data_IF_871955046218
#
_entry.id   IF_871955046218
#
_cell.length_a   1.000
_cell.length_b   1.000
_cell.length_c   1.000
_cell.angle_alpha   90.00
_cell.angle_beta   90.00
_cell.angle_gamma   90.00
#
_symmetry.space_group_name_H-M   'P 1'
#
loop_
_entity.id
_entity.type
_entity.pdbx_description
1 polymer ?
#
# COMPACT_ATOMS: atom_id res chain seq x y z
N UNK A 1 15.94 -4.80 49.34
CA UNK A 1 15.03 -5.12 48.51
C UNK A 1 15.41 -5.15 47.19
N UNK A 2 15.32 -6.48 46.86
CA UNK A 2 15.58 -7.39 45.60
C UNK A 2 15.47 -6.58 44.30
N UNK A 3 16.26 -5.94 43.24
CA UNK A 3 15.55 -5.62 42.12
C UNK A 3 14.84 -7.14 41.79
N UNK A 4 13.39 -6.57 41.27
CA UNK A 4 12.57 -8.26 40.80
C UNK A 4 13.59 -7.93 38.86
N UNK A 5 14.11 -8.92 39.12
CA UNK A 5 14.77 -9.65 37.70
C UNK A 5 13.61 -9.71 36.55
N UNK A 6 13.42 -8.48 35.73
CA UNK A 6 12.39 -8.93 34.60
C UNK A 6 12.86 -10.54 34.21
N UNK A 7 11.72 -11.22 33.98
CA UNK A 7 11.66 -12.68 33.85
C UNK A 7 12.35 -12.14 32.42
N UNK A 8 13.40 -12.78 32.06
CA UNK A 8 13.73 -13.04 30.84
C UNK A 8 12.65 -14.16 29.88
N UNK A 9 12.01 -12.95 29.02
CA UNK A 9 10.95 -13.73 28.19
C UNK A 9 11.25 -14.96 27.54
N UNK A 10 10.87 -16.19 27.77
CA UNK A 10 10.81 -17.09 26.86
C UNK A 10 10.48 -16.60 25.50
N UNK A 11 11.31 -17.21 24.32
CA UNK A 11 11.70 -17.23 23.26
C UNK A 11 9.96 -17.45 22.49
N UNK A 12 8.85 -16.52 22.66
CA UNK A 12 7.73 -16.84 22.52
C UNK A 12 7.65 -17.25 20.90
N UNK A 13 7.18 -18.03 20.20
CA UNK A 13 7.23 -18.45 18.70
C UNK A 13 6.16 -17.28 17.96
N UNK A 14 6.39 -17.00 16.93
CA UNK A 14 5.65 -16.66 16.12
C UNK A 14 3.88 -16.96 15.98
N UNK A 15 3.83 -18.30 16.07
CA UNK A 15 2.71 -18.70 16.54
C UNK A 15 2.17 -18.48 17.42
N UNK A 16 2.83 -18.46 18.42
CA UNK A 16 2.27 -18.42 20.11
C UNK A 16 1.91 -16.76 19.98
N UNK A 17 2.54 -16.25 18.85
CA UNK A 17 2.22 -14.11 19.34
C UNK A 17 0.85 -14.28 18.68
N UNK A 18 0.39 -15.15 17.20
CA UNK A 18 -0.42 -14.84 16.75
C UNK A 18 -1.99 -15.45 17.18
N UNK A 19 -1.01 -16.55 17.85
CA UNK A 19 -2.62 -17.23 18.66
C UNK A 19 -2.87 -16.63 19.96
N UNK A 20 -2.08 -15.60 20.51
CA UNK A 20 -2.27 -15.13 21.83
C UNK A 20 -3.32 -13.30 21.41
N UNK A 21 -2.35 -13.14 19.84
CA UNK A 21 -2.76 -12.00 20.23
C UNK A 21 -3.38 -11.96 18.48
N UNK A 22 -4.30 -12.21 17.77
CA UNK A 22 -4.49 -12.84 16.81
C UNK A 22 -4.96 -11.14 15.52
N UNK A 23 -4.77 -11.24 14.62
CA UNK A 23 -4.82 -10.59 13.25
C UNK A 23 -6.13 -10.94 12.74
N UNK A 24 -7.06 -9.97 12.32
CA UNK A 24 -8.74 -10.44 11.47
C UNK A 24 -8.47 -10.25 10.64
N UNK A 25 -8.35 -11.14 9.70
CA UNK A 25 -8.11 -10.98 8.26
C UNK A 25 -9.55 -11.06 7.04
N UNK A 26 -10.20 -9.93 7.01
CA UNK A 26 -11.58 -9.77 6.79
C UNK A 26 -11.27 -10.04 5.10
N UNK A 27 -12.35 -10.74 4.42
CA UNK A 27 -12.54 -10.59 2.85
C UNK A 27 -12.05 -9.89 2.07
N UNK A 28 -11.70 -9.71 0.75
CA UNK A 28 -11.43 -8.72 0.26
C UNK A 28 -12.50 -7.95 -0.42
N UNK A 29 -12.60 -6.48 0.18
CA UNK A 29 -13.86 -5.83 -0.81
C UNK A 29 -13.07 -4.35 -0.87
N UNK A 30 -13.80 -3.73 -1.76
CA UNK A 30 -13.30 -2.48 -2.19
C UNK A 30 -13.37 -1.19 -0.92
N UNK A 31 -14.59 -1.32 0.06
CA UNK A 31 -14.22 -0.10 0.92
C UNK A 31 -15.37 -1.37 2.21
N UNK A 32 -15.16 -1.26 3.33
CA UNK A 32 -16.03 -1.72 4.55
C UNK A 32 -16.71 -0.60 5.15
N UNK A 33 -17.76 -0.27 5.44
CA UNK A 33 -18.57 0.71 5.75
C UNK A 33 -18.01 0.69 8.14
N UNK A 34 -17.93 1.85 8.61
CA UNK A 34 -18.10 1.81 10.43
C UNK A 34 -19.45 0.67 10.30
N UNK A 35 -21.03 0.91 9.96
CA UNK A 35 -21.68 0.01 10.11
C UNK A 35 -21.32 -1.62 9.85
N UNK A 36 -21.11 -1.88 8.84
CA UNK A 36 -20.32 -3.28 8.12
C UNK A 36 -19.10 -3.94 9.66
N UNK A 37 -18.14 -2.89 9.75
CA UNK A 37 -17.33 -3.38 10.72
C UNK A 37 -18.50 -3.90 12.53
N UNK A 38 -18.62 -3.12 12.73
CA UNK A 38 -19.78 -2.93 13.43
C UNK A 38 -20.75 -4.31 13.71
N UNK A 39 -21.25 -4.54 12.87
CA UNK A 39 -21.71 -5.88 12.47
C UNK A 39 -20.96 -7.20 12.15
N UNK A 40 -19.53 -7.01 12.13
CA UNK A 40 -18.82 -7.85 12.40
C UNK A 40 -17.86 -8.37 13.93
N UNK A 41 -17.92 -7.01 14.49
CA UNK A 41 -17.52 -6.87 15.71
C UNK A 41 -18.25 -5.87 16.40
N UNK A 42 -19.22 -6.66 17.21
CA UNK A 42 -20.44 -5.42 18.43
C UNK A 42 -19.86 -5.19 18.89
N UNK A 43 -18.93 -5.58 20.09
CA UNK A 43 -18.39 -5.19 21.29
C UNK A 43 -16.95 -4.63 21.07
N UNK A 44 -16.59 -3.87 21.86
CA UNK A 44 -14.92 -3.62 21.97
C UNK A 44 -14.40 -2.83 20.99
N UNK A 45 -13.47 -2.41 21.19
CA UNK A 45 -12.03 -1.32 20.08
C UNK A 45 -11.89 -2.50 19.13
N UNK A 46 -12.09 -1.52 17.63
CA UNK A 46 -11.51 -1.95 16.42
C UNK A 46 -10.41 -1.34 16.04
N UNK A 47 -9.47 -2.05 15.78
CA UNK A 47 -8.57 -0.97 14.95
C UNK A 47 -8.09 -1.90 14.06
N UNK A 48 -8.36 -0.91 12.78
CA UNK A 48 -8.59 -1.12 11.39
C UNK A 48 -7.36 -0.96 10.73
N UNK A 49 -6.40 -1.50 9.84
CA UNK A 49 -4.72 -1.48 9.22
C UNK A 49 -5.09 -1.06 8.18
N UNK A 50 -4.63 0.09 7.36
CA UNK A 50 -4.10 -0.34 6.04
C UNK A 50 -5.58 -0.67 5.13
N UNK A 51 -6.18 -0.12 5.46
CA UNK A 51 -7.67 0.37 4.19
C UNK A 51 -8.49 1.38 4.49
N UNK A 52 -9.43 1.45 3.68
CA UNK A 52 -10.07 2.60 3.89
C UNK A 52 -11.71 2.22 4.53
N UNK A 53 -11.85 2.71 5.62
CA UNK A 53 -13.59 2.41 5.79
C UNK A 53 -14.10 3.43 5.73
N UNK A 54 -14.98 3.59 4.85
CA UNK A 54 -15.86 4.75 4.19
C UNK A 54 -16.64 5.08 5.44
N UNK A 55 -16.84 6.64 5.65
CA UNK A 55 -17.30 7.48 6.03
C UNK A 55 -16.79 8.05 7.58
N UNK A 56 -15.24 7.29 7.87
CA UNK A 56 -14.54 7.60 8.79
C UNK A 56 -14.22 8.33 8.97
N UNK A 57 -14.08 9.29 7.66
CA UNK A 57 -13.21 10.76 8.07
C UNK A 57 -15.04 11.77 8.74
N UNK A 58 -15.69 11.56 8.84
CA UNK A 58 -16.63 12.36 9.90
C UNK A 58 -16.79 12.26 10.71
N UNK A 59 -15.70 11.22 11.93
CA UNK A 59 -14.95 11.15 12.89
C UNK A 59 -13.88 12.74 13.49
N UNK A 60 -13.39 11.82 14.46
CA UNK A 60 -12.27 12.46 14.90
C UNK A 60 -11.38 12.58 13.81
N UNK A 61 -10.23 13.47 13.49
CA UNK A 61 -8.96 13.14 12.94
C UNK A 61 -7.97 12.96 13.95
N UNK A 62 -6.92 12.53 14.13
CA UNK A 62 -5.61 12.16 15.04
C UNK A 62 -4.24 11.53 14.26
N UNK A 63 -3.45 11.72 14.55
CA UNK A 63 -2.39 11.84 14.16
C UNK A 63 -1.65 10.71 13.69
N UNK A 64 -2.24 9.41 14.03
CA UNK A 64 -2.22 8.27 12.88
C UNK A 64 -3.52 7.91 12.21
N UNK A 65 -4.14 8.51 11.67
CA UNK A 65 -5.57 8.20 11.28
C UNK A 65 -6.81 9.20 11.44
N UNK A 66 -8.06 8.07 11.66
CA UNK A 66 -9.12 8.63 12.02
C UNK A 66 -10.21 7.62 13.29
N UNK A 67 -10.70 8.38 14.32
CA UNK A 67 -11.77 7.67 14.88
C UNK A 67 -13.28 7.85 15.18
N UNK A 68 -13.80 6.64 14.90
CA UNK A 68 -15.41 7.31 14.77
C UNK A 68 -15.50 5.65 15.66
N UNK A 69 -16.93 5.76 16.24
CA UNK A 69 -17.40 4.98 17.07
C UNK A 69 -16.45 3.76 17.63
N UNK A 70 -15.82 3.84 18.45
CA UNK A 70 -14.78 3.03 18.93
C UNK A 70 -14.18 1.97 17.98
N UNK A 71 -14.37 2.67 16.96
CA UNK A 71 -12.93 2.12 15.42
C UNK A 71 -11.57 3.15 15.53
N UNK A 72 -10.84 2.55 15.31
CA UNK A 72 -9.05 3.08 14.85
C UNK A 72 -8.52 3.00 13.45
N UNK A 73 -9.07 4.06 13.20
CA UNK A 73 -8.49 3.42 11.20
C UNK A 73 -6.85 4.11 11.10
N UNK A 74 -5.98 3.30 11.36
CA UNK A 74 -4.54 3.79 11.16
C UNK A 74 -3.97 3.22 9.33
N UNK A 75 -4.88 4.21 8.80
CA UNK A 75 -4.61 4.03 7.16
C UNK A 75 -4.18 5.57 6.45
N UNK A 76 -3.69 5.28 5.33
CA UNK A 76 -3.57 6.19 4.62
C UNK A 76 -3.91 6.89 3.46
N UNK A 77 -5.02 5.52 3.41
CA UNK A 77 -5.96 6.03 1.66
C UNK A 77 -7.09 7.03 2.18
N UNK A 78 -7.85 6.98 3.72
CA UNK A 78 -8.25 8.22 3.39
C UNK A 78 -8.71 9.66 3.17
N UNK A 79 -9.37 9.91 2.29
CA UNK A 79 -9.62 10.88 1.60
C UNK A 79 -9.13 12.95 2.14
N UNK A 80 -8.66 12.57 3.12
CA UNK A 80 -8.56 13.79 4.04
C UNK A 80 -7.01 14.07 3.31
N UNK A 81 -6.83 15.77 3.41
CA UNK A 81 -6.06 16.69 3.04
C UNK A 81 -4.70 16.22 4.06
N UNK A 82 -5.27 15.66 5.33
CA UNK A 82 -3.71 15.09 6.38
C UNK A 82 -3.07 13.80 4.89
N UNK A 83 -4.00 13.15 4.96
CA UNK A 83 -3.65 11.79 4.30
C UNK A 83 -2.66 12.25 2.38
N UNK A 84 -3.32 13.22 2.18
CA UNK A 84 -2.14 13.90 1.03
C UNK A 84 -1.07 13.79 1.02
N UNK A 85 -0.17 13.28 1.28
CA UNK A 85 1.61 13.10 1.83
C UNK A 85 1.50 11.94 1.83
N UNK A 86 3.37 11.75 1.66
CA UNK A 86 4.55 10.31 1.52
C UNK A 86 3.96 9.63 2.46
N UNK A 87 2.86 9.35 3.28
CA UNK A 87 3.08 8.64 4.66
C UNK A 87 2.59 7.04 3.96
N UNK A 88 2.74 5.79 5.00
CA UNK A 88 2.15 4.67 4.93
C UNK A 88 1.10 4.41 5.89
N UNK A 89 0.73 3.72 5.79
CA UNK A 89 -0.23 3.11 7.40
C UNK A 89 0.86 2.43 8.05
N UNK A 90 1.81 1.85 7.82
CA UNK A 90 2.96 1.66 8.73
C UNK A 90 3.52 2.27 9.16
N UNK A 91 4.18 3.85 9.08
CA UNK A 91 4.09 4.67 9.32
C UNK A 91 3.35 5.60 10.59
N UNK A 92 1.97 5.19 10.07
CA UNK A 92 1.44 5.68 11.26
C UNK A 92 0.87 4.51 11.95
N UNK A 93 1.25 3.33 11.94
CA UNK A 93 1.10 2.50 13.25
C UNK A 93 2.27 2.64 14.13
N UNK A 94 3.72 2.85 13.58
CA UNK A 94 4.92 2.93 14.36
C UNK A 94 4.71 3.84 15.45
N UNK A 95 4.08 5.03 14.62
CA UNK A 95 3.19 6.38 15.67
C UNK A 95 2.73 5.74 16.67
N UNK A 96 1.26 5.28 16.49
CA UNK A 96 0.52 4.70 17.31
C UNK A 96 1.33 3.90 18.47
N UNK A 97 2.35 2.97 18.23
CA UNK A 97 2.29 2.40 19.11
C UNK A 97 3.50 2.57 19.81
N UNK A 98 4.21 4.09 19.65
CA UNK A 98 5.45 4.92 20.42
C UNK A 98 4.52 5.62 21.15
N UNK A 99 3.61 6.22 20.75
CA UNK A 99 3.06 6.76 22.06
C UNK A 99 1.54 6.11 22.73
N UNK A 100 0.59 5.38 22.51
CA UNK A 100 0.19 4.21 23.24
C UNK A 100 0.20 3.05 23.92
N UNK A 101 1.56 2.47 23.34
CA UNK A 101 1.72 1.25 23.56
C UNK A 101 1.07 0.29 21.99
N UNK A 102 1.60 -1.14 22.10
CA UNK A 102 0.89 -1.59 21.36
C UNK A 102 -0.70 -2.40 21.80
N UNK A 103 -1.47 -2.57 20.61
CA UNK A 103 -2.95 -2.45 20.57
C UNK A 103 -3.32 -3.74 22.17
N UNK A 104 -4.55 -3.54 23.32
CA UNK A 104 -4.86 -4.62 24.04
C UNK A 104 -4.95 -6.00 23.47
N UNK A 105 -5.11 -7.25 24.61
CA UNK A 105 -4.98 -8.24 23.55
C UNK A 105 -6.55 -8.26 23.33
N UNK A 106 -8.09 -7.29 24.08
CA UNK A 106 -8.91 -7.25 24.02
C UNK A 106 -9.57 -6.70 23.11
N UNK A 107 -8.62 -5.82 22.08
CA UNK A 107 -8.88 -5.07 21.06
C UNK A 107 -8.65 -6.22 19.77
N UNK A 108 -9.58 -5.48 18.85
CA UNK A 108 -9.59 -6.69 17.50
C UNK A 108 -8.73 -5.83 16.33
N UNK A 109 -7.68 -6.26 16.28
CA UNK A 109 -7.14 -5.99 15.14
C UNK A 109 -7.10 -5.93 13.86
N UNK A 110 -7.61 -5.31 12.77
CA UNK A 110 -8.34 -5.86 11.54
C UNK A 110 -7.43 -5.50 10.00
N UNK A 111 -7.45 -6.62 9.30
CA UNK A 111 -6.62 -6.01 8.15
C UNK A 111 -7.61 -6.91 6.50
N UNK A 112 -7.41 -6.20 5.51
CA UNK A 112 -8.21 -7.13 4.63
C UNK A 112 -7.65 -7.22 3.13
N UNK A 113 -6.49 -6.94 3.30
CA UNK A 113 -4.94 -7.31 2.03
C UNK A 113 -3.85 -7.60 3.13
N UNK A 114 -3.14 -8.20 2.60
CA UNK A 114 -1.43 -8.96 3.07
C UNK A 114 -0.45 -8.44 2.45
N UNK A 115 -0.69 -7.17 2.01
CA UNK A 115 0.64 -6.16 0.54
C UNK A 115 1.86 -5.85 2.31
N UNK A 116 2.43 -5.14 1.79
CA UNK A 116 3.34 -4.85 2.56
C UNK A 116 3.17 -4.06 3.46
N UNK A 117 2.38 -2.75 3.34
CA UNK A 117 1.80 -1.97 4.18
C UNK A 117 0.87 -2.68 5.39
N UNK A 118 0.36 -3.89 4.82
CA UNK A 118 -0.77 -4.43 5.58
C UNK A 118 0.20 -4.99 6.85
N UNK A 119 0.66 -5.87 6.31
CA UNK A 119 1.36 -6.85 7.19
C UNK A 119 2.20 -5.91 8.48
N UNK A 120 2.87 -5.08 7.39
CA UNK A 120 3.58 -4.62 8.71
C UNK A 120 3.03 -3.59 9.53
N UNK A 121 2.42 -2.52 9.33
CA UNK A 121 0.78 -1.81 9.91
C UNK A 121 0.41 -3.03 11.08
N UNK A 122 -0.34 -4.14 10.76
CA UNK A 122 -1.03 -4.82 11.61
C UNK A 122 -0.15 -5.39 12.42
N UNK A 123 1.02 -6.00 12.39
CA UNK A 123 1.71 -6.45 13.45
C UNK A 123 2.91 -5.37 14.40
N UNK A 124 3.11 -4.45 13.96
CA UNK A 124 3.58 -3.49 14.60
C UNK A 124 2.54 -2.97 15.58
N UNK A 125 0.88 -2.60 15.31
CA UNK A 125 0.28 -2.77 16.06
C UNK A 125 0.14 -3.53 17.40
N UNK A 126 -0.22 -4.56 16.59
CA UNK A 126 -0.20 -5.99 17.77
C UNK A 126 0.91 -6.13 18.78
N UNK A 127 2.44 -5.63 18.57
CA UNK A 127 3.16 -5.76 19.00
C UNK A 127 4.37 -6.98 18.82
N UNK A 128 4.08 -7.69 17.60
CA UNK A 128 4.02 -8.82 16.75
C UNK A 128 5.80 -8.34 16.31
N UNK A 129 5.89 -7.15 15.78
CA UNK A 129 6.87 -6.16 15.09
C UNK A 129 7.08 -5.09 16.16
N UNK A 130 8.63 -4.80 16.13
CA UNK A 130 8.64 -3.73 16.98
C UNK A 130 8.60 -2.22 16.23
N UNK A 131 8.33 -1.18 16.16
CA UNK A 131 7.89 0.36 15.75
C UNK A 131 8.91 0.60 15.60
N UNK A 132 9.83 -0.04 13.83
CA UNK A 132 11.00 -0.03 13.89
C UNK A 132 10.78 0.94 12.88
N UNK A 133 11.43 1.90 12.49
CA UNK A 133 11.71 2.88 10.87
C UNK A 133 11.60 2.20 9.80
N UNK A 134 12.51 1.49 10.11
CA UNK A 134 12.89 0.71 8.32
C UNK A 134 11.67 0.00 7.90
N UNK A 135 10.24 -0.60 8.81
CA UNK A 135 9.27 -0.65 8.36
C UNK A 135 8.38 -0.08 7.46
N UNK A 136 8.60 1.54 8.06
CA UNK A 136 8.00 2.64 7.15
C UNK A 136 8.44 2.70 6.15
N UNK A 137 9.86 2.64 6.56
CA UNK A 137 10.87 3.29 5.17
C UNK A 137 10.29 2.00 3.85
N UNK A 138 10.34 0.26 4.40
CA UNK A 138 9.64 -0.62 3.12
C UNK A 138 8.17 -0.40 2.77
N UNK A 139 7.08 -0.06 3.58
CA UNK A 139 6.10 0.49 3.05
C UNK A 139 6.20 1.64 2.42
N UNK A 140 6.53 2.61 2.56
CA UNK A 140 7.02 3.75 1.69
C UNK A 140 7.17 3.29 0.32
N UNK A 141 8.32 2.66 0.27
CA UNK A 141 9.30 1.99 -0.64
C UNK A 141 7.86 0.67 -1.68
N UNK A 142 7.16 0.44 -1.26
CA UNK A 142 6.00 -0.43 -1.68
C UNK A 142 4.91 0.98 -2.42
N UNK A 143 4.59 1.18 -1.57
CA UNK A 143 3.19 2.35 -1.91
C UNK A 143 2.99 3.68 -2.49
N UNK A 144 4.49 4.15 -2.51
CA UNK A 144 5.01 5.48 -3.20
C UNK A 144 5.64 5.55 -3.86
N UNK A 145 7.17 5.52 -3.53
CA UNK A 145 8.43 5.43 -4.20
C UNK A 145 9.03 4.37 -5.33
N UNK A 146 8.66 3.04 -5.56
CA UNK A 146 8.57 2.30 -5.83
C UNK A 146 10.34 1.82 -5.54
N UNK A 147 11.16 2.40 -4.79
CA UNK A 147 12.62 2.31 -4.37
C UNK A 147 12.91 0.88 -3.92
N UNK A 148 14.05 0.40 -4.36
CA UNK A 148 14.61 -0.85 -3.54
C UNK A 148 14.35 -0.94 -2.30
N UNK A 149 13.96 -2.03 -1.77
CA UNK A 149 13.77 -2.32 -0.60
C UNK A 149 13.63 -3.81 -0.41
N UNK A 150 14.02 -4.62 0.19
CA UNK A 150 14.05 -6.31 0.48
C UNK A 150 13.01 -6.33 1.54
N UNK A 151 12.45 -5.69 2.23
CA UNK A 151 11.46 -5.93 2.98
C UNK A 151 9.81 -6.13 1.93
N UNK A 152 10.31 -4.70 1.27
CA UNK A 152 9.13 -4.09 0.61
C UNK A 152 8.74 -4.84 -0.48
N UNK A 153 9.97 -5.06 -1.38
CA UNK A 153 10.00 -6.77 -2.51
C UNK A 153 9.39 -7.97 -1.88
N UNK A 154 9.94 -8.29 -0.77
CA UNK A 154 9.36 -9.81 0.01
C UNK A 154 7.88 -9.87 0.14
N UNK A 155 7.46 -9.35 1.10
CA UNK A 155 6.14 -8.51 1.37
C UNK A 155 4.68 -8.20 -0.17
N UNK A 156 5.37 -7.42 -0.78
CA UNK A 156 4.62 -6.97 -2.00
C UNK A 156 4.21 -8.32 -2.79
N UNK A 157 5.52 -9.35 -3.14
CA UNK A 157 5.74 -10.66 -3.97
C UNK A 157 4.79 -11.37 -3.24
N UNK A 158 4.32 -11.65 -2.01
CA UNK A 158 3.29 -12.68 -1.22
C UNK A 158 2.13 -11.83 -0.64
N UNK A 159 1.75 -10.90 -1.38
CA UNK A 159 0.07 -10.20 -0.63
C UNK A 159 -1.12 -11.28 -1.95
N UNK A 160 -0.70 -11.64 -3.05
CA UNK A 160 -1.54 -12.92 -3.35
C UNK A 160 -2.33 -14.26 -2.60
N UNK A 161 -1.04 -14.46 -1.45
CA UNK A 161 -0.83 -15.73 -0.82
C UNK A 161 -2.22 -15.29 -0.03
N UNK A 162 -2.45 -14.29 0.29
CA UNK A 162 -3.18 -14.23 1.46
C UNK A 162 -3.22 -14.93 3.34
N UNK A 163 -1.79 -14.88 3.51
CA UNK A 163 -1.41 -15.92 4.60
C UNK A 163 -0.40 -14.42 5.43
N UNK A 164 -0.89 -14.18 6.56
CA UNK A 164 -0.23 -13.44 7.13
C UNK A 164 0.90 -13.74 8.15
N UNK A 165 0.62 -15.19 8.31
CA UNK A 165 1.72 -16.24 9.32
C UNK A 165 3.23 -16.40 8.42
N UNK A 166 2.27 -16.57 7.19
CA UNK A 166 4.14 -17.27 6.11
C UNK A 166 4.23 -16.02 5.88
N UNK A 167 3.56 -14.79 5.91
CA UNK A 167 4.05 -13.35 5.27
C UNK A 167 5.42 -13.15 6.23
N UNK A 168 4.98 -12.78 7.65
CA UNK A 168 5.41 -12.83 8.85
C UNK A 168 6.84 -13.75 9.29
N UNK A 169 6.07 -15.03 8.67
CA UNK A 169 7.46 -15.80 8.80
C UNK A 169 8.90 -16.11 7.95
N UNK A 170 8.67 -15.74 6.58
CA UNK A 170 9.63 -14.92 6.10
C UNK A 170 10.01 -14.14 5.71
N UNK A 171 9.36 -12.54 6.54
CA UNK A 171 9.99 -11.37 6.94
C UNK A 171 10.83 -11.65 7.83
N UNK A 172 10.38 -12.70 8.87
CA UNK A 172 11.73 -12.84 9.97
C UNK A 172 13.15 -13.47 9.52
N UNK A 173 12.51 -14.74 8.73
CA UNK A 173 13.83 -15.38 7.78
C UNK A 173 15.01 -14.23 6.99
N UNK A 174 14.23 -13.06 6.39
CA UNK A 174 14.67 -12.22 5.81
C UNK A 174 15.31 -11.48 6.81
N UNK A 175 15.13 -10.58 7.38
CA UNK A 175 15.70 -9.97 8.71
C UNK A 175 16.91 -11.15 9.59
N UNK A 176 16.93 -12.23 9.64
CA UNK A 176 18.02 -13.21 10.16
C UNK A 176 18.70 -13.42 9.02
N UNK A 177 18.78 -13.34 8.01
CA UNK A 177 19.24 -13.73 6.85
C UNK A 177 19.21 -15.05 6.73
N UNK A 178 18.70 -15.69 6.55
CA UNK A 178 17.91 -17.08 6.55
C UNK A 178 17.96 -17.11 5.24
N UNK A 179 17.79 -18.85 4.31
CA UNK A 179 16.76 -18.65 3.27
C UNK A 179 15.22 -18.63 3.72
N UNK A 180 14.91 -18.32 2.95
CA UNK A 180 13.25 -18.34 2.53
C UNK A 180 13.04 -19.15 2.24
N UNK A 181 11.35 -19.96 2.57
CA UNK A 181 10.72 -20.79 1.98
C UNK A 181 10.69 -20.55 0.55
N UNK A 182 10.65 -21.97 0.09
CA UNK A 182 10.76 -22.11 -1.71
C UNK A 182 9.45 -20.92 -2.17
N UNK A 183 8.80 -21.47 -1.92
CA UNK A 183 7.53 -20.54 -2.77
C UNK A 183 7.97 -19.54 -2.55
N UNK A 184 7.96 -18.51 -1.36
CA UNK A 184 8.60 -16.95 -1.19
C UNK A 184 9.46 -16.39 -1.84
N UNK A 185 10.90 -17.67 -1.90
CA UNK A 185 11.88 -17.14 -2.79
C UNK A 185 11.54 -16.93 -4.41
N UNK A 186 10.94 -17.89 -4.94
CA UNK A 186 10.31 -17.71 -6.26
C UNK A 186 9.32 -16.31 -6.46
N UNK A 187 8.29 -15.83 -5.81
CA UNK A 187 7.24 -15.26 -5.96
C UNK A 187 8.58 -13.85 -5.68
N UNK A 188 9.49 -13.81 -4.86
CA UNK A 188 10.15 -12.59 -5.00
C UNK A 188 11.40 -12.77 -6.18
N UNK A 189 11.88 -13.59 -6.97
CA UNK A 189 12.50 -13.87 -7.84
C UNK A 189 11.39 -12.78 -9.31
N UNK A 190 10.53 -13.45 -9.20
CA UNK A 190 8.78 -13.02 -10.07
C UNK A 190 9.45 -11.21 -9.78
N UNK A 191 8.79 -10.91 -8.77
CA UNK A 191 9.07 -9.68 -8.49
C UNK A 191 10.50 -9.23 -9.29
N UNK A 192 11.69 -9.33 -8.83
CA UNK A 192 12.98 -9.15 -9.07
C UNK A 192 12.89 -8.46 -10.62
N UNK A 193 12.10 -9.93 -11.29
CA UNK A 193 12.08 -10.06 -12.96
C UNK A 193 11.44 -8.71 -13.62
N UNK A 194 10.16 -8.31 -12.86
CA UNK A 194 9.48 -7.25 -13.11
C UNK A 194 9.93 -6.06 -13.23
N UNK A 195 11.07 -5.60 -12.49
CA UNK A 195 11.59 -4.75 -11.93
C UNK A 195 12.80 -4.21 -12.76
N UNK A 196 13.21 -5.74 -13.42
CA UNK A 196 14.58 -5.83 -14.41
C UNK A 196 13.51 -5.45 -15.43
N UNK A 197 12.61 -5.72 -16.35
CA UNK A 197 11.83 -5.61 -17.34
C UNK A 197 11.41 -4.30 -17.33
N UNK A 198 10.98 -4.05 -16.16
CA UNK A 198 10.37 -2.43 -16.08
C UNK A 198 12.06 -1.00 -16.24
N UNK A 199 13.01 -1.31 -15.39
CA UNK A 199 13.94 -0.75 -16.61
C UNK A 199 14.74 -0.95 -17.57
N UNK A 200 14.56 -2.70 -17.71
CA UNK A 200 15.10 -2.29 -19.39
C UNK A 200 13.94 -1.46 -20.49
N UNK A 201 12.55 -1.44 -19.91
CA UNK A 201 11.86 -0.65 -21.07
C UNK A 201 11.88 0.80 -21.23
N UNK A 202 12.31 1.27 -19.90
CA UNK A 202 13.00 2.61 -19.60
C UNK A 202 14.48 3.02 -20.33
N UNK A 203 15.15 2.04 -20.16
CA UNK A 203 16.55 2.31 -21.18
C UNK A 203 16.12 1.66 -22.46
N UNK A 204 15.55 0.94 -22.92
CA UNK A 204 15.32 0.85 -24.84
C UNK A 204 14.58 2.02 -25.28
N UNK A 205 14.27 3.49 -24.51
CA UNK A 205 13.63 4.36 -24.74
C UNK A 205 12.18 4.18 -25.15
N UNK A 206 11.34 3.18 -24.11
CA UNK A 206 9.79 2.57 -24.97
C UNK A 206 9.39 3.80 -23.87
N UNK A 207 9.27 4.25 -23.17
CA UNK A 207 8.46 5.85 -22.26
C UNK A 207 8.71 6.73 -22.95
N UNK A 208 7.75 7.28 -23.67
CA UNK A 208 7.59 8.69 -24.41
C UNK A 208 7.02 9.50 -23.35
N UNK A 209 6.93 10.85 -23.95
CA UNK A 209 6.60 12.20 -23.09
C UNK A 209 5.39 12.91 -24.02
N UNK A 210 4.70 13.62 -22.88
CA UNK A 210 3.76 14.49 -23.62
C UNK A 210 3.80 15.63 -22.24
N UNK A 211 4.63 16.38 -22.89
CA UNK A 211 4.51 17.47 -21.67
C UNK A 211 5.45 16.54 -20.42
N UNK A 212 4.83 16.71 -18.96
CA UNK A 212 5.21 16.32 -18.03
C UNK A 212 4.98 14.99 -17.47
N UNK A 213 4.11 14.12 -18.14
CA UNK A 213 3.00 13.34 -18.16
C UNK A 213 4.36 12.10 -18.81
N UNK A 214 4.74 10.73 -18.22
CA UNK A 214 5.31 9.79 -18.82
C UNK A 214 4.62 8.65 -19.21
N UNK A 215 4.71 7.93 -20.34
CA UNK A 215 4.10 7.05 -20.68
C UNK A 215 4.46 5.60 -21.57
N UNK A 216 4.19 4.74 -21.76
CA UNK A 216 4.30 3.34 -22.38
C UNK A 216 3.32 2.47 -22.26
N UNK A 217 2.80 1.83 -23.43
CA UNK A 217 2.14 0.86 -23.56
C UNK A 217 2.76 -0.80 -23.27
N UNK A 218 2.36 -1.21 -23.23
CA UNK A 218 2.79 -2.64 -22.78
C UNK A 218 2.07 -4.02 -23.43
N UNK A 219 2.59 -5.21 -23.71
CA UNK A 219 1.38 -6.07 -23.66
C UNK A 219 1.12 -7.37 -22.88
N UNK A 220 1.55 -7.10 -21.66
CA UNK A 220 1.40 -7.52 -20.22
C UNK A 220 1.67 -6.96 -19.40
N UNK A 221 0.83 -6.26 -18.81
CA UNK A 221 0.60 -5.49 -17.16
C UNK A 221 2.01 -5.78 -16.63
N UNK A 222 2.82 -5.04 -15.74
CA UNK A 222 3.75 -5.24 -14.56
C UNK A 222 3.21 -4.60 -13.46
N UNK A 223 3.82 -4.51 -12.35
CA UNK A 223 3.50 -3.67 -11.14
C UNK A 223 3.74 -2.39 -11.11
N UNK A 224 2.97 -1.23 -11.89
CA UNK A 224 3.47 -0.18 -12.26
C UNK A 224 4.09 0.92 -10.59
N UNK A 225 4.03 0.24 -9.52
CA UNK A 225 4.52 0.59 -7.84
C UNK A 225 5.80 0.96 -8.08
N UNK A 226 7.09 0.16 -8.75
CA UNK A 226 8.24 0.36 -9.23
C UNK A 226 8.44 1.36 -10.00
N UNK A 227 7.79 2.23 -10.59
CA UNK A 227 8.22 2.86 -11.61
C UNK A 227 8.58 4.53 -11.12
N UNK A 228 7.67 5.13 -10.31
CA UNK A 228 8.48 6.46 -9.28
C UNK A 228 10.19 6.57 -9.82
N UNK A 229 10.79 5.23 -8.96
CA UNK A 229 12.39 4.92 -8.43
C UNK A 229 12.72 5.12 -9.37
N UNK A 230 12.49 4.63 -10.79
CA UNK A 230 13.01 4.38 -11.99
C UNK A 230 12.96 5.25 -12.96
N UNK A 231 11.71 6.56 -13.03
CA UNK A 231 11.55 7.80 -13.49
C UNK A 231 11.60 8.70 -12.68
N UNK A 232 12.69 9.18 -11.87
CA UNK A 232 12.39 10.49 -10.56
C UNK A 232 12.27 11.70 -11.13
N UNK A 233 12.17 11.93 -12.94
CA UNK A 233 11.49 13.22 -13.16
C UNK A 233 10.32 13.67 -13.73
N UNK A 234 9.75 12.22 -13.18
CA UNK A 234 7.96 12.43 -14.35
C UNK A 234 7.09 12.98 -13.01
N UNK A 235 6.13 13.98 -13.33
CA UNK A 235 5.57 14.34 -12.68
C UNK A 235 4.13 13.07 -12.43
N UNK A 236 4.15 12.50 -13.90
CA UNK A 236 3.13 11.67 -14.07
C UNK A 236 3.29 10.40 -14.13
N UNK A 237 3.20 8.79 -14.26
CA UNK A 237 3.72 7.52 -14.96
C UNK A 237 2.51 7.46 -15.40
N UNK A 238 1.99 6.86 -16.63
CA UNK A 238 1.05 6.00 -17.30
C UNK A 238 1.70 4.98 -17.82
N UNK A 239 0.71 3.75 -18.00
CA UNK A 239 1.39 2.43 -18.33
C UNK A 239 -0.18 2.10 -18.64
N UNK A 240 -0.11 1.61 -20.15
CA UNK A 240 -1.24 0.94 -20.69
C UNK A 240 -0.56 -0.80 -21.45
N UNK A 241 -2.19 -1.41 -20.70
CA UNK A 241 -2.43 -2.69 -21.86
C UNK A 241 -3.63 -2.97 -22.25
N UNK A 242 -3.78 -3.34 -23.47
CA UNK A 242 -5.28 -3.89 -23.45
C UNK A 242 -5.58 -4.88 -22.96
N UNK A 243 -6.88 -5.26 -22.70
CA UNK A 243 -7.52 -5.93 -21.96
C UNK A 243 -7.43 -7.74 -22.02
N UNK A 244 -7.26 -8.20 -21.61
CA UNK A 244 -7.41 -9.68 -22.24
C UNK A 244 -8.65 -10.32 -22.49
N UNK A 245 -9.87 -9.92 -21.73
CA UNK A 245 -11.23 -10.42 -21.83
C UNK A 245 -11.82 -9.38 -22.57
N UNK A 246 -11.13 -8.13 -22.84
CA UNK A 246 -11.80 -7.50 -23.68
C UNK A 246 -11.02 -6.25 -24.72
N UNK A 247 -10.10 -6.82 -25.83
CA UNK A 247 -9.23 -6.29 -26.39
C UNK A 247 -9.51 -4.62 -27.18
N UNK A 248 -10.74 -4.58 -26.68
CA UNK A 248 -11.15 -2.72 -27.42
C UNK A 248 -11.40 -1.85 -26.29
N UNK A 249 -11.08 -2.34 -25.12
CA UNK A 249 -10.91 -1.94 -23.76
C UNK A 249 -9.34 -2.19 -23.37
N UNK A 250 -8.84 -0.98 -22.48
CA UNK A 250 -7.67 -0.53 -21.85
C UNK A 250 -7.34 -0.42 -20.63
N UNK A 251 -6.73 -1.34 -19.50
CA UNK A 251 -5.93 -1.46 -18.44
C UNK A 251 -5.32 -0.23 -18.23
N UNK A 252 -5.54 1.09 -17.99
CA UNK A 252 -4.84 2.14 -17.63
C UNK A 252 -4.28 1.92 -16.11
N UNK A 253 -3.26 1.87 -15.91
CA UNK A 253 -2.99 2.41 -14.54
C UNK A 253 -1.98 4.22 -14.54
N UNK A 254 -1.95 4.80 -13.39
CA UNK A 254 -1.71 6.11 -13.18
C UNK A 254 -0.58 5.75 -11.67
N UNK A 255 0.20 6.60 -11.78
CA UNK A 255 0.76 6.74 -10.69
C UNK A 255 1.59 8.33 -10.51
N UNK A 256 1.19 8.76 -9.63
CA UNK A 256 1.60 10.14 -9.83
C UNK A 256 3.25 9.77 -8.74
N UNK A 257 4.29 10.86 -10.08
CA UNK A 257 5.78 10.36 -10.33
C UNK A 257 6.59 11.44 -8.94
N UNK A 258 7.71 10.87 -8.38
CA UNK A 258 8.50 11.97 -7.29
C UNK A 258 8.65 12.77 -8.15
N UNK A 259 8.41 13.70 -9.39
CA UNK A 259 8.86 15.23 -9.88
C UNK A 259 7.23 15.70 -9.16
N UNK A 260 6.51 15.06 -9.20
CA UNK A 260 5.37 15.96 -8.69
C UNK A 260 4.97 16.66 -7.78
N UNK A 261 4.44 18.44 -8.25
CA UNK A 261 4.66 19.24 -7.44
C UNK A 261 3.62 19.29 -5.42
N UNK A 262 4.39 19.39 -4.73
CA UNK A 262 3.73 19.10 -3.67
C UNK A 262 2.00 19.60 -3.53
N UNK A 263 1.11 18.97 -2.87
CA UNK A 263 -0.06 19.11 -2.81
C UNK A 263 -0.77 18.73 -4.06
N UNK A 264 -0.58 17.99 -4.81
CA UNK A 264 -1.14 17.29 -6.22
C UNK A 264 -1.11 16.49 -6.01
N UNK A 265 -2.92 15.36 -5.89
CA UNK A 265 -3.47 14.55 -6.06
C UNK A 265 -4.08 13.99 -7.58
N UNK A 266 -4.00 12.97 -7.38
CA UNK A 266 -4.52 12.08 -9.34
C UNK A 266 -6.16 12.55 -8.82
N UNK A 267 -6.81 12.33 -7.81
CA UNK A 267 -8.40 12.87 -7.78
C UNK A 267 -8.53 14.31 -8.29
N UNK A 268 -7.57 15.17 -8.33
CA UNK A 268 -7.43 16.50 -9.13
C UNK A 268 -7.42 16.73 -10.27
N UNK A 269 -7.08 15.56 -11.03
CA UNK A 269 -7.51 15.50 -12.79
C UNK A 269 -8.33 15.34 -13.31
N UNK A 270 -9.72 14.44 -12.31
CA UNK A 270 -11.01 14.24 -12.44
C UNK A 270 -10.80 13.20 -14.52
N UNK A 271 -9.58 12.34 -14.05
CA UNK A 271 -9.17 11.28 -15.38
C UNK A 271 -10.74 10.33 -15.12
N UNK A 272 -10.83 10.20 -16.77
CA UNK A 272 -11.59 9.45 -17.35
C UNK A 272 -11.66 7.82 -16.79
N UNK A 273 -13.06 7.07 -16.15
CA UNK A 273 -13.03 5.49 -16.20
C UNK A 273 -11.89 5.13 -15.15
N UNK A 274 -11.22 6.49 -14.29
CA UNK A 274 -10.67 6.08 -12.70
C UNK A 274 -11.15 5.37 -11.78
N UNK A 275 -10.11 4.99 -11.13
CA UNK A 275 -10.41 4.71 -9.66
C UNK A 275 -9.03 4.02 -9.03
N UNK A 276 -8.65 4.70 -8.04
CA UNK A 276 -7.75 4.75 -7.27
C UNK A 276 -7.96 5.45 -5.94
N UNK A 277 -6.35 6.44 -5.13
CA UNK A 277 -5.89 7.00 -3.89
C UNK A 277 -5.41 8.50 -4.61
N UNK A 278 -5.11 9.12 -3.98
CA UNK A 278 -4.15 10.45 -3.82
C UNK A 278 -3.64 10.15 -5.06
N UNK A 279 -2.60 9.37 -4.91
CA UNK A 279 -1.34 9.12 -5.83
C UNK A 279 -1.11 7.60 -6.54
N UNK A 280 -1.98 6.87 -6.52
CA UNK A 280 -2.25 6.05 -7.53
C UNK A 280 -3.24 5.45 -8.23
N UNK A 281 -3.52 4.87 -9.35
CA UNK A 281 -4.80 4.12 -9.58
C UNK A 281 -5.15 3.54 -11.13
N UNK A 282 -6.05 2.94 -11.41
CA UNK A 282 -6.13 2.44 -12.65
C UNK A 282 -8.13 2.11 -13.02
N UNK A 283 -8.28 1.95 -14.35
CA UNK A 283 -9.26 1.85 -15.07
C UNK A 283 -9.59 0.44 -14.58
N UNK A 284 -9.72 -0.43 -14.49
CA UNK A 284 -9.82 -1.63 -14.67
C UNK A 284 -11.11 -1.83 -13.21
N UNK A 285 -10.47 -0.78 -12.45
CA UNK A 285 -11.94 -0.97 -11.30
C UNK A 285 -13.20 -0.35 -11.81
N UNK A 286 -13.36 0.43 -13.07
CA UNK A 286 -14.42 0.50 -13.64
C UNK A 286 -14.61 -0.39 -14.93
N UNK A 287 -14.33 -1.26 -15.20
CA UNK A 287 -13.97 -2.46 -16.67
C UNK A 287 -13.02 -1.80 -17.57
N UNK A 288 -12.55 -0.72 -17.49
CA UNK A 288 -11.19 -0.35 -18.62
C UNK A 288 -11.67 0.92 -18.54
N UNK A 289 -10.94 1.10 -20.19
CA UNK A 289 -11.52 2.53 -20.53
C UNK A 289 -10.81 2.41 -22.38
N UNK A 290 -11.93 3.27 -23.23
CA UNK A 290 -11.29 3.47 -24.64
C UNK A 290 -10.07 3.36 -24.78
N UNK A 291 -9.48 4.45 -24.25
CA UNK A 291 -8.29 5.35 -24.56
C UNK A 291 -6.97 4.47 -24.17
N UNK A 292 -6.12 4.51 -25.14
CA UNK A 292 -4.85 4.17 -24.97
C UNK A 292 -3.72 5.07 -24.30
N UNK A 293 -3.00 4.34 -23.53
CA UNK A 293 -1.58 4.98 -23.06
C UNK A 293 -1.13 6.84 -23.14
N UNK A 294 -1.36 6.76 -24.90
CA UNK A 294 -0.81 7.93 -25.42
C UNK A 294 -2.00 8.86 -25.26
N UNK A 295 -2.94 8.51 -25.41
CA UNK A 295 -4.29 9.14 -25.17
C UNK A 295 -4.51 9.82 -23.59
N UNK A 296 -4.62 9.11 -23.31
CA UNK A 296 -4.57 9.45 -21.60
C UNK A 296 -3.68 10.06 -20.98
N UNK A 297 -2.42 10.27 -21.36
CA UNK A 297 -1.40 10.67 -20.91
C UNK A 297 -1.62 12.16 -21.43
N UNK A 298 -2.38 12.64 -23.10
CA UNK A 298 -2.57 13.33 -23.22
C UNK A 298 -3.93 14.19 -22.32
N UNK A 299 -4.75 13.65 -22.41
CA UNK A 299 -5.89 14.07 -21.28
C UNK A 299 -5.25 14.51 -20.01
N UNK A 300 -4.59 13.53 -19.70
CA UNK A 300 -3.33 14.00 -18.03
C UNK A 300 -2.92 15.61 -18.16
N UNK A 301 -2.06 15.49 -19.02
CA UNK A 301 -1.27 16.78 -19.42
C UNK A 301 -2.27 18.30 -19.86
N UNK A 302 -3.52 17.83 -20.64
CA UNK A 302 -4.40 18.90 -20.87
C UNK A 302 -5.08 19.24 -18.87
N UNK A 303 -5.34 18.39 -18.52
CA UNK A 303 -5.90 18.94 -17.08
C UNK A 303 -4.56 19.26 -16.23
N UNK A 304 -3.63 18.99 -15.97
CA UNK A 304 -2.41 19.81 -16.04
C UNK A 304 -2.07 21.28 -16.49
N UNK A 305 -2.60 21.32 -17.02
CA UNK A 305 -1.98 22.59 -17.76
C UNK A 305 -3.70 23.36 -17.34
N UNK A 306 -4.78 22.96 -16.93
CA UNK A 306 -5.84 24.22 -16.94
C UNK A 306 -5.80 24.03 -15.24
N UNK A 307 -5.28 23.41 -14.59
CA UNK A 307 -5.02 23.57 -13.39
C UNK A 307 -3.90 24.63 -13.30
N UNK A 308 -2.44 25.05 -13.80
CA UNK A 308 -1.54 25.38 -13.79
C UNK A 308 -2.28 27.07 -13.99
N UNK A 309 -2.78 26.95 -14.90
CA UNK A 309 -3.65 28.23 -15.47
C UNK A 309 -4.96 29.70 -14.83
N UNK A 310 -5.30 28.67 -13.99
CA UNK A 310 -6.40 29.07 -12.98
C UNK A 310 -5.95 29.38 -11.32
#
# INVERSE_FOLDING_TARGET
MTLDKVPSNVNESLEDKLEKTPITLLPLKSTYTVDELREIVPEGKIIVCDFYVKGIEEGEEIEFGYTKEGIVNIDHHAPGEFMARQISSANLAIKFVEENGPAHPEDTVIVHHTDCDSVLSSSIVRGILSPDKKYGEAAIAADHTGASNKIADLLQSLEEKRDLFFSLSNLDKLNKGEPLDTDAEMLLNKRYQNRIKAAELIKEGKFEKVGNVYFTSVDERFDAGMLPALLPEAEIIVIGSPMKDNPEMWGISVRLGLAAPEGWTLDDFKLPDFGGRWNAGNTRRHGGTKYNAKEYATIINEQISDLQSG
#
